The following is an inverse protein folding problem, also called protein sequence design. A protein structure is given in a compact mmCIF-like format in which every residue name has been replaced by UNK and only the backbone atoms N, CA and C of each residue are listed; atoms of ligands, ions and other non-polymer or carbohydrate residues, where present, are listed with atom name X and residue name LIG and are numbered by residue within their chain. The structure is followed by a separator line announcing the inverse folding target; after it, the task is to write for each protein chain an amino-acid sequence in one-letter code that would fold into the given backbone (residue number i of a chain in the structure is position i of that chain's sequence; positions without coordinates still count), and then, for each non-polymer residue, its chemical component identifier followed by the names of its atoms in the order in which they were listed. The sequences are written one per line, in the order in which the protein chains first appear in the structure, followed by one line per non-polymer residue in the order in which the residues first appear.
data_IF_525214702560
#
_entry.id   IF_525214702560
#
_cell.length_a   1.000
_cell.length_b   1.000
_cell.length_c   1.000
_cell.angle_alpha   90.00
_cell.angle_beta   90.00
_cell.angle_gamma   90.00
#
_symmetry.space_group_name_H-M   'P 1'
#
loop_
_entity.id
_entity.type
_entity.pdbx_description
1 polymer ?
#
# COMPACT_ATOMS: atom_id res chain seq x y z
N UNK A 1 -39.08 15.50 35.51
CA UNK A 1 -38.61 14.56 35.78
C UNK A 1 -38.15 13.80 34.25
N UNK A 2 -36.98 13.97 33.66
CA UNK A 2 -35.73 13.80 33.69
C UNK A 2 -35.54 12.15 34.20
N UNK A 3 -34.91 11.53 32.69
CA UNK A 3 -34.32 11.34 32.26
C UNK A 3 -34.27 10.10 31.25
N UNK A 4 -34.31 10.15 29.96
CA UNK A 4 -33.27 9.73 29.07
C UNK A 4 -32.67 8.68 29.12
N UNK A 5 -32.98 7.53 28.54
CA UNK A 5 -32.17 5.91 27.97
C UNK A 5 -30.97 5.98 27.61
N UNK A 6 -30.02 6.03 28.18
CA UNK A 6 -28.41 5.61 28.14
C UNK A 6 -28.60 4.83 26.47
N UNK A 7 -28.22 5.55 25.41
CA UNK A 7 -27.75 5.18 24.13
C UNK A 7 -26.58 4.75 24.21
N UNK A 8 -26.27 3.25 24.89
CA UNK A 8 -25.34 2.67 24.35
C UNK A 8 -24.87 2.39 23.08
N UNK A 9 -24.77 3.00 22.01
CA UNK A 9 -24.34 2.67 21.04
C UNK A 9 -22.75 2.16 21.22
N UNK A 10 -22.71 0.60 20.43
CA UNK A 10 -21.54 0.30 20.51
C UNK A 10 -20.79 0.36 19.57
N UNK A 11 -19.55 1.26 19.81
CA UNK A 11 -18.36 1.66 18.96
C UNK A 11 -18.40 0.27 18.47
N UNK A 12 -18.23 -0.32 17.50
CA UNK A 12 -18.00 -1.21 17.28
C UNK A 12 -16.34 -0.73 16.69
N UNK A 13 -15.19 -1.93 17.25
CA UNK A 13 -13.79 -0.64 17.31
C UNK A 13 -13.56 -1.24 16.25
N UNK A 14 -13.44 -0.06 15.26
CA UNK A 14 -12.40 -0.11 13.90
C UNK A 14 -11.01 -0.74 14.19
N UNK A 15 -11.32 -1.82 14.32
CA UNK A 15 -9.52 -2.66 14.40
C UNK A 15 -9.08 -3.14 12.86
N UNK A 16 -10.11 -3.06 12.14
CA UNK A 16 -9.88 -3.80 10.76
C UNK A 16 -10.28 -2.56 9.84
N UNK A 17 -9.67 -2.46 8.71
CA UNK A 17 -9.64 -1.73 7.35
C UNK A 17 -10.92 -1.63 7.25
N UNK A 18 -11.83 -0.68 6.80
CA UNK A 18 -13.33 -0.19 6.36
C UNK A 18 -13.16 -0.44 4.66
N UNK A 19 -14.21 -0.93 4.10
CA UNK A 19 -14.27 -1.17 2.77
C UNK A 19 -14.64 0.12 1.87
N UNK A 20 -14.42 0.68 1.12
CA UNK A 20 -14.59 1.95 0.65
C UNK A 20 -14.75 1.89 -0.77
N UNK A 21 -15.08 2.83 -1.16
CA UNK A 21 -15.29 3.19 -3.08
C UNK A 21 -13.64 3.86 -3.49
N UNK A 22 -13.59 4.00 -4.51
CA UNK A 22 -12.51 4.95 -4.78
C UNK A 22 -12.99 6.17 -5.00
N UNK A 23 -14.27 6.69 -5.13
CA UNK A 23 -14.86 7.86 -5.46
C UNK A 23 -16.24 8.10 -3.78
N UNK A 24 -15.28 7.10 -2.98
CA UNK A 24 -16.24 7.83 -1.46
C UNK A 24 -15.04 9.24 -1.09
N UNK A 25 -16.55 10.29 -1.39
CA UNK A 25 -15.81 11.92 -0.34
C UNK A 25 -14.73 11.13 0.86
N UNK A 26 -15.38 10.19 1.62
CA UNK A 26 -14.21 10.21 2.47
C UNK A 26 -13.06 9.87 2.68
N UNK A 27 -12.63 9.16 1.27
CA UNK A 27 -10.76 8.77 1.07
C UNK A 27 -10.94 10.02 -0.01
N UNK A 28 -11.54 10.64 -0.87
CA UNK A 28 -10.83 11.90 -1.61
C UNK A 28 -9.57 12.83 -0.86
N UNK A 29 -9.57 13.17 0.50
CA UNK A 29 -8.62 14.08 0.76
C UNK A 29 -7.35 13.44 0.75
N UNK A 30 -7.84 11.81 0.55
CA UNK A 30 -6.26 10.74 1.09
C UNK A 30 -5.89 10.96 -0.50
N UNK A 31 -6.70 10.63 -0.98
CA UNK A 31 -6.44 10.65 -2.81
C UNK A 31 -5.92 11.91 -3.36
N UNK A 32 -6.09 12.79 -3.17
CA UNK A 32 -5.73 13.96 -3.40
C UNK A 32 -3.95 14.24 -3.17
N UNK A 33 -4.20 13.86 -1.55
CA UNK A 33 -2.95 13.88 -1.11
C UNK A 33 -1.89 12.75 -1.42
N UNK A 34 -1.88 11.84 -2.12
CA UNK A 34 -1.41 10.94 -2.95
C UNK A 34 -0.72 11.72 -3.98
N UNK A 35 -1.31 12.56 -4.49
CA UNK A 35 -0.89 12.85 -6.32
C UNK A 35 -0.20 13.64 -6.18
N UNK A 36 0.43 13.87 -4.78
CA UNK A 36 1.87 14.38 -4.39
C UNK A 36 3.06 13.82 -4.69
N UNK A 37 2.87 12.33 -4.86
CA UNK A 37 4.09 11.73 -5.22
C UNK A 37 4.26 11.18 -6.91
N UNK A 38 5.39 11.62 -7.25
CA UNK A 38 5.29 11.23 -8.68
C UNK A 38 5.66 9.46 -8.94
N UNK A 39 4.68 8.72 -8.96
CA UNK A 39 4.73 7.72 -8.72
C UNK A 39 5.57 7.04 -10.24
N UNK A 40 5.31 7.52 -11.27
CA UNK A 40 6.13 6.74 -12.77
C UNK A 40 7.32 7.03 -12.32
N UNK A 41 8.17 8.20 -11.78
CA UNK A 41 9.46 8.69 -11.88
C UNK A 41 10.48 7.29 -10.84
N UNK A 42 9.81 6.62 -10.21
CA UNK A 42 9.83 5.26 -9.49
C UNK A 42 9.20 4.32 -9.53
N UNK A 43 8.66 4.14 -10.92
CA UNK A 43 8.26 2.63 -11.38
C UNK A 43 6.90 2.10 -10.78
N UNK A 44 6.25 3.26 -9.84
CA UNK A 44 5.14 2.57 -8.99
C UNK A 44 3.98 3.16 -10.66
N UNK A 45 3.00 2.15 -10.44
CA UNK A 45 1.86 2.25 -11.50
C UNK A 45 1.40 3.85 -10.93
N UNK A 46 -0.02 4.58 -11.85
CA UNK A 46 -0.74 5.29 -11.35
C UNK A 46 -1.52 4.72 -10.82
N UNK A 47 -2.93 5.10 -9.92
CA UNK A 47 -3.97 5.05 -9.14
C UNK A 47 -4.97 4.76 -10.19
N UNK A 48 -5.21 3.36 -9.72
CA UNK A 48 -6.38 2.70 -11.01
C UNK A 48 -7.67 3.70 -10.56
N UNK A 49 -8.44 3.71 -11.60
CA UNK A 49 -9.67 4.39 -11.26
C UNK A 49 -10.57 3.48 -10.83
N UNK A 50 -10.60 2.26 -11.07
CA UNK A 50 -11.30 1.65 -10.44
C UNK A 50 -10.81 0.08 -9.12
N UNK A 51 -11.09 -0.32 -8.03
CA UNK A 51 -10.28 -1.00 -7.33
C UNK A 51 -10.76 -1.51 -5.59
N UNK A 52 -10.70 -2.53 -5.20
CA UNK A 52 -10.96 -2.51 -4.02
C UNK A 52 -10.69 -2.11 -3.25
N UNK A 53 -10.89 -0.91 -2.54
CA UNK A 53 -10.08 -0.25 -1.64
C UNK A 53 -10.94 -0.41 0.26
N UNK A 54 -9.79 -0.07 1.14
CA UNK A 54 -9.92 -0.58 2.39
C UNK A 54 -9.50 0.44 3.29
N UNK A 55 -10.12 1.34 3.74
CA UNK A 55 -9.47 2.54 4.43
C UNK A 55 -9.14 2.26 5.91
N UNK A 56 -8.03 2.19 6.17
CA UNK A 56 -7.44 2.13 7.92
C UNK A 56 -6.97 3.36 8.68
N UNK A 57 -8.30 3.85 9.48
CA UNK A 57 -8.28 5.25 9.87
C UNK A 57 -7.68 5.04 11.31
N UNK A 58 -6.88 4.27 12.08
CA UNK A 58 -6.93 3.64 13.19
C UNK A 58 -5.45 2.59 13.08
N UNK A 59 -4.48 2.91 13.24
CA UNK A 59 -3.26 1.41 12.74
C UNK A 59 -3.18 1.55 14.32
N UNK A 60 -2.88 0.09 14.56
CA UNK A 60 -2.45 -0.15 16.00
C UNK A 60 -0.93 0.30 16.34
N UNK A 61 -0.29 0.86 15.55
CA UNK A 61 1.23 1.34 15.60
C UNK A 61 1.07 3.01 14.65
N UNK A 62 1.63 3.82 15.87
CA UNK A 62 1.42 5.46 15.31
C UNK A 62 2.50 5.54 14.00
N UNK A 63 2.74 4.60 13.46
CA UNK A 63 3.83 4.87 12.39
C UNK A 63 2.95 6.19 11.01
N UNK A 64 1.52 5.41 11.23
CA UNK A 64 0.84 6.80 10.13
C UNK A 64 -0.34 7.10 10.87
N UNK A 65 -0.79 8.06 10.58
CA UNK A 65 -2.51 8.31 10.51
C UNK A 65 -3.79 7.77 9.90
N UNK A 66 -3.11 7.20 8.54
CA UNK A 66 -4.48 6.81 7.69
C UNK A 66 -3.51 6.01 6.83
N UNK A 67 -4.20 4.71 6.88
CA UNK A 67 -3.80 4.11 5.31
C UNK A 67 -4.75 3.50 4.30
N UNK A 68 -4.48 3.91 2.69
CA UNK A 68 -5.29 2.95 1.83
C UNK A 68 -5.09 2.28 1.39
N UNK A 69 -5.60 0.83 1.47
CA UNK A 69 -5.04 -0.09 1.13
C UNK A 69 -6.03 -0.68 -0.37
N UNK A 70 -5.42 -0.79 -1.24
CA UNK A 70 -5.89 -0.67 -3.01
C UNK A 70 -5.47 -1.85 -3.19
N UNK A 71 -6.41 -2.72 -3.63
CA UNK A 71 -6.64 -3.84 -4.91
C UNK A 71 -7.00 -3.84 -5.91
N UNK A 72 -6.21 -4.31 -6.70
CA UNK A 72 -6.59 -4.16 -8.33
C UNK A 72 -5.56 -5.49 -9.08
N UNK A 73 -4.69 -4.72 -10.22
CA UNK A 73 -3.87 -5.09 -10.54
C UNK A 73 -2.73 -5.89 -10.37
N UNK A 74 -2.54 -4.67 -9.31
CA UNK A 74 -1.85 -4.56 -7.87
C UNK A 74 -2.13 -4.42 -6.59
N UNK A 75 -1.30 -4.97 -5.99
CA UNK A 75 -1.58 -4.80 -4.25
C UNK A 75 -1.16 -3.85 -3.81
N UNK A 76 -1.48 -2.85 -3.23
CA UNK A 76 -0.73 -1.70 -2.81
C UNK A 76 -1.38 -1.44 -1.44
N UNK A 77 -0.41 -0.07 -0.96
CA UNK A 77 -0.55 0.39 0.17
C UNK A 77 0.29 1.48 0.37
N UNK A 78 -1.23 2.73 0.68
CA UNK A 78 -0.54 4.58 0.76
C UNK A 78 -0.79 4.50 2.03
N UNK A 79 0.46 5.30 2.82
CA UNK A 79 0.08 5.66 3.99
C UNK A 79 0.09 7.31 3.89
N UNK A 80 -0.33 7.83 4.78
CA UNK A 80 -0.80 8.50 5.16
C UNK A 80 -0.14 10.01 6.76
N UNK A 81 -0.21 11.04 6.66
CA UNK A 81 0.31 11.72 7.96
C UNK A 81 -1.41 12.58 7.98
N UNK A 82 -2.15 12.81 9.17
CA UNK A 82 -2.88 13.81 9.15
C UNK A 82 -2.11 14.99 9.71
N UNK A 83 -2.60 16.28 9.15
CA UNK A 83 -1.72 17.79 9.34
C UNK A 83 -3.35 18.46 9.57
N UNK A 84 -3.32 20.14 10.19
CA UNK A 84 -4.04 21.04 10.78
C UNK A 84 -5.56 20.87 8.68
N UNK A 85 -4.36 20.76 7.58
CA UNK A 85 -5.29 21.00 6.79
C UNK A 85 -5.73 19.86 5.64
N UNK A 86 -5.96 18.60 6.54
CA UNK A 86 -5.62 17.34 5.93
C UNK A 86 -5.35 16.36 6.32
N UNK A 87 -4.74 15.47 5.30
CA UNK A 87 -3.84 14.74 4.82
C UNK A 87 -2.75 14.69 4.25
N UNK A 88 -1.63 14.69 4.48
CA UNK A 88 -0.33 14.38 3.98
C UNK A 88 0.39 12.80 3.04
N UNK A 89 0.69 12.63 1.72
CA UNK A 89 1.69 11.15 1.89
C UNK A 89 2.49 11.11 2.50
N UNK A 90 2.76 10.00 2.79
CA UNK A 90 3.88 9.88 3.83
C UNK A 90 4.74 8.48 3.69
N UNK A 91 3.95 7.61 2.51
CA UNK A 91 4.75 6.48 1.94
C UNK A 91 3.82 5.40 1.16
N UNK A 92 4.27 4.81 0.15
CA UNK A 92 3.71 3.82 -0.72
C UNK A 92 4.35 2.44 -0.70
N UNK A 93 3.61 0.96 -0.86
CA UNK A 93 4.56 -0.07 -1.27
C UNK A 93 3.57 -0.29 -2.23
N UNK A 94 4.18 -0.56 -3.02
CA UNK A 94 3.24 -1.74 -4.31
C UNK A 94 3.88 -2.85 -5.08
N UNK A 95 3.19 -3.83 -4.74
CA UNK A 95 3.14 -5.30 -4.92
C UNK A 95 2.74 -6.07 -6.20
N UNK A 96 3.55 -6.23 -7.29
CA UNK A 96 3.59 -7.13 -8.66
C UNK A 96 3.35 -8.36 -8.15
N UNK A 97 2.66 -9.02 -9.02
CA UNK A 97 1.87 -10.65 -8.79
C UNK A 97 3.13 -10.98 -9.87
N UNK A 98 4.03 -12.12 -10.39
CA UNK A 98 3.96 -12.95 -11.26
C UNK A 98 3.56 -14.01 -11.66
N UNK A 99 3.70 -14.19 -12.95
CA UNK A 99 2.86 -15.97 -13.30
C UNK A 99 3.28 -16.95 -12.28
N UNK A 100 4.62 -17.44 -12.21
CA UNK A 100 5.15 -18.27 -11.36
C UNK A 100 4.49 -18.08 -10.14
N UNK A 101 4.82 -19.80 -9.40
CA UNK A 101 5.09 -20.18 -8.29
C UNK A 101 5.88 -20.98 -7.73
N UNK A 102 6.18 -20.81 -6.27
CA UNK A 102 7.23 -21.38 -5.58
C UNK A 102 6.89 -21.60 -4.51
N UNK A 103 7.58 -22.60 -4.46
CA UNK A 103 7.06 -23.67 -2.98
C UNK A 103 8.27 -23.20 -1.37
N UNK A 104 7.45 -22.76 -0.50
CA UNK A 104 8.46 -22.63 0.84
C UNK A 104 7.80 -24.08 1.76
N UNK A 105 8.13 -23.92 3.14
CA UNK A 105 7.65 -24.97 4.05
C UNK A 105 6.49 -24.28 4.62
N UNK A 106 6.07 -22.83 4.13
CA UNK A 106 4.34 -22.55 4.74
C UNK A 106 3.47 -22.65 3.17
N UNK A 107 3.83 -22.82 2.67
CA UNK A 107 3.15 -22.89 1.28
C UNK A 107 3.42 -22.87 0.05
N UNK A 108 2.56 -22.81 -1.35
CA UNK A 108 2.38 -22.65 -2.43
C UNK A 108 2.45 -20.97 -2.66
N UNK A 109 3.25 -20.12 -3.07
CA UNK A 109 2.90 -18.47 -3.29
C UNK A 109 3.41 -18.13 -4.89
N UNK A 110 2.83 -17.33 -4.99
CA UNK A 110 3.01 -16.45 -6.73
C UNK A 110 4.38 -15.76 -6.26
N UNK A 111 4.89 -15.77 -7.28
CA UNK A 111 6.81 -14.60 -7.21
C UNK A 111 5.64 -13.50 -6.93
N UNK A 112 6.78 -12.33 -6.57
CA UNK A 112 6.12 -10.95 -6.58
C UNK A 112 7.38 -9.91 -6.32
N UNK A 113 7.31 -8.86 -7.09
CA UNK A 113 8.36 -7.95 -6.97
C UNK A 113 7.67 -6.54 -6.26
N UNK A 114 8.18 -5.89 -5.11
CA UNK A 114 7.60 -5.06 -4.26
C UNK A 114 8.35 -4.05 -4.44
N UNK A 115 8.16 -2.54 -4.46
CA UNK A 115 8.33 -1.86 -4.52
C UNK A 115 8.04 -0.91 -3.22
N UNK A 116 9.02 -0.39 -2.69
CA UNK A 116 8.64 0.43 -1.40
C UNK A 116 9.26 2.06 -1.04
N UNK A 117 8.70 3.13 -1.16
CA UNK A 117 8.99 4.30 -0.84
C UNK A 117 8.64 5.12 -0.20
N UNK A 118 9.22 5.36 1.22
CA UNK A 118 8.63 6.36 1.94
C UNK A 118 9.35 7.47 2.62
N UNK A 119 9.12 8.65 2.89
CA UNK A 119 9.47 9.78 3.21
C UNK A 119 9.46 10.01 5.13
N UNK A 120 8.88 8.96 5.69
CA UNK A 120 8.58 9.16 7.00
C UNK A 120 8.80 6.98 7.24
N UNK A 121 9.32 6.89 8.48
CA UNK A 121 8.65 5.62 8.82
C UNK A 121 7.62 5.36 9.19
N UNK A 122 7.43 4.20 8.04
CA UNK A 122 6.17 3.67 7.94
C UNK A 122 6.37 2.18 8.52
N UNK A 123 7.47 1.38 7.96
CA UNK A 123 8.01 0.35 8.06
C UNK A 123 9.50 0.33 8.26
N UNK A 124 9.95 -1.00 8.10
CA UNK A 124 11.45 -1.59 8.09
C UNK A 124 12.20 -1.08 7.68
N UNK A 125 12.11 -0.37 6.00
CA UNK A 125 12.66 -0.01 4.66
C UNK A 125 13.48 1.82 5.06
N UNK A 126 14.00 1.87 4.92
CA UNK A 126 14.31 3.29 4.82
C UNK A 126 13.99 4.53 3.83
N UNK A 127 13.76 5.85 5.05
CA UNK A 127 13.08 6.86 4.19
C UNK A 127 13.99 7.71 2.95
N UNK A 128 12.98 8.12 2.11
CA UNK A 128 13.84 8.90 0.98
C UNK A 128 14.53 8.65 -0.15
N UNK A 129 14.33 7.10 -0.31
CA UNK A 129 14.85 5.69 -0.93
C UNK A 129 13.94 5.06 -1.91
N UNK A 130 14.11 4.61 -3.06
CA UNK A 130 13.37 3.37 -3.64
C UNK A 130 14.06 2.29 -2.97
N UNK A 131 13.11 1.24 -2.22
CA UNK A 131 13.12 -0.27 -2.31
C UNK A 131 12.77 -1.14 -2.77
N UNK A 132 13.20 -2.24 -3.85
CA UNK A 132 12.82 -3.09 -4.51
C UNK A 132 13.33 -4.40 -4.04
N UNK A 133 12.27 -5.31 -3.72
CA UNK A 133 12.57 -6.47 -3.54
C UNK A 133 11.75 -7.67 -4.47
N UNK A 134 12.08 -8.71 -4.41
CA UNK A 134 11.90 -9.78 -5.16
C UNK A 134 11.35 -11.14 -4.03
N UNK A 135 10.21 -11.65 -4.62
CA UNK A 135 10.14 -13.10 -3.89
C UNK A 135 9.66 -14.30 -4.60
N UNK A 136 10.57 -14.69 -4.86
CA UNK A 136 10.58 -16.37 -6.38
C UNK A 136 11.57 -16.89 -6.41
N UNK A 137 11.65 -17.54 -7.37
CA UNK A 137 12.95 -18.43 -7.78
C UNK A 137 13.74 -17.75 -9.34
N UNK A 138 13.19 -16.90 -9.57
CA UNK A 138 13.86 -16.06 -11.36
C UNK A 138 15.70 -16.09 -10.92
N UNK A 139 16.24 -16.59 -11.45
CA UNK A 139 17.46 -16.66 -11.49
C UNK A 139 18.32 -15.24 -11.82
N UNK A 140 17.44 -14.28 -12.55
CA UNK A 140 17.49 -13.06 -12.87
C UNK A 140 17.37 -12.05 -11.59
N UNK A 141 16.61 -12.42 -10.69
CA UNK A 141 16.59 -11.57 -9.22
C UNK A 141 16.77 -12.01 -8.09
N UNK A 142 16.29 -13.35 -8.17
CA UNK A 142 16.73 -13.96 -6.99
C UNK A 142 18.03 -13.94 -6.10
N UNK A 143 19.07 -14.20 -6.80
CA UNK A 143 20.48 -14.10 -6.59
C UNK A 143 21.22 -12.99 -6.23
N UNK A 144 20.06 -11.73 -6.74
CA UNK A 144 20.67 -10.10 -6.52
C UNK A 144 20.69 -10.03 -4.95
N UNK A 145 22.07 -9.01 -4.53
CA UNK A 145 21.80 -8.72 -3.47
C UNK A 145 21.09 -7.75 -3.57
N UNK A 146 21.12 -6.73 -3.83
CA UNK A 146 20.70 -5.10 -4.17
C UNK A 146 19.71 -5.15 -5.93
N UNK A 147 18.64 -4.75 -5.25
CA UNK A 147 17.76 -5.25 -6.51
C UNK A 147 17.31 -3.28 -6.78
N UNK A 148 17.49 -2.90 -8.19
CA UNK A 148 17.17 -1.81 -8.70
C UNK A 148 15.77 -1.76 -9.68
N UNK A 149 15.14 -0.52 -9.91
CA UNK A 149 14.51 -0.45 -10.70
C UNK A 149 14.73 -1.25 -12.34
N UNK A 150 16.13 -0.24 -12.50
CA UNK A 150 16.28 -0.72 -13.88
C UNK A 150 16.49 -2.57 -14.11
N UNK A 151 16.59 -3.21 -12.72
CA UNK A 151 16.69 -4.82 -12.61
C UNK A 151 15.03 -5.05 -13.10
N UNK A 152 14.38 -4.85 -12.17
CA UNK A 152 13.03 -5.47 -12.63
C UNK A 152 12.10 -4.86 -13.50
N UNK A 153 12.04 -3.75 -13.79
CA UNK A 153 11.28 -3.35 -15.10
C UNK A 153 11.12 -3.97 -16.19
N UNK A 154 12.45 -4.91 -16.94
CA UNK A 154 12.12 -5.44 -18.00
C UNK A 154 11.09 -7.09 -17.55
N UNK A 155 11.22 -7.35 -16.27
CA UNK A 155 10.43 -8.71 -15.66
C UNK A 155 9.12 -8.19 -15.63
N UNK A 156 8.52 -6.76 -15.61
CA UNK A 156 7.61 -6.36 -15.24
C UNK A 156 6.47 -6.19 -16.28
N UNK A 157 7.44 -5.72 -17.02
CA UNK A 157 7.06 -5.54 -19.01
C UNK A 157 6.53 -7.24 -19.29
N UNK A 158 7.51 -8.10 -18.97
CA UNK A 158 7.20 -9.50 -19.26
C UNK A 158 5.65 -9.95 -18.84
N UNK A 159 5.37 -9.67 -17.57
CA UNK A 159 4.28 -9.90 -16.63
C UNK A 159 3.40 -8.99 -17.13
N UNK A 160 3.29 -8.38 -17.98
CA UNK A 160 2.52 -7.21 -18.42
C UNK A 160 2.20 -6.17 -18.06
N UNK A 161 2.89 -5.84 -16.71
CA UNK A 161 2.84 -4.48 -16.18
C UNK A 161 3.49 -3.21 -16.87
#
# INVERSE_FOLDING_TARGET
MTGSLFYLAYRIIELFPVRVEMSDPKIAPLLNAAESFERVKYGFSPLPEKADVRLESRPMRQAYDAMLHISSKTSRTIAFRKTDKGYRWIGEQETFRGPNRYKTVDGTFYEEITLTFHIEKVSGHPTNRLNVSYFGEDPRLANLRKLTIKDVQPILREWGY
#
